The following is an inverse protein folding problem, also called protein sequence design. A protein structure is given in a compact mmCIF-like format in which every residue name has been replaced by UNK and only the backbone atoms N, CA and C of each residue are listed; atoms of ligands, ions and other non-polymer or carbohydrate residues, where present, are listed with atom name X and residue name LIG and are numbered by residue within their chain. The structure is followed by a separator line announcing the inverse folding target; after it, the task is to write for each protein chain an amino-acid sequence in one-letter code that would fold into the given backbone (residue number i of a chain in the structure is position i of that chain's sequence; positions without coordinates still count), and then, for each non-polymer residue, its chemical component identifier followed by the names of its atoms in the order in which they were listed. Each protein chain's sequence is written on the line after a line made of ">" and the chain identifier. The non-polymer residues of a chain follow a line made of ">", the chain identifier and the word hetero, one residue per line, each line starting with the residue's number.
data_IF_645863024343
#
_entry.id   IF_645863024343
#
_cell.length_a   1.000
_cell.length_b   1.000
_cell.length_c   1.000
_cell.angle_alpha   90.00
_cell.angle_beta   90.00
_cell.angle_gamma   90.00
#
_symmetry.space_group_name_H-M   'P 1'
#
loop_
_entity.id
_entity.type
_entity.pdbx_description
1 polymer ?
#
# COMPACT_ATOMS: atom_id res chain seq x y z
N UNK A 1 -23.13 -21.09 -19.65
CA UNK A 1 -23.30 -20.49 -18.45
C UNK A 1 -22.71 -19.08 -19.03
N UNK A 2 -23.47 -18.04 -18.85
CA UNK A 2 -23.26 -16.85 -19.39
C UNK A 2 -22.51 -16.09 -19.11
N UNK A 3 -21.75 -15.49 -20.19
CA UNK A 3 -20.14 -14.56 -19.75
C UNK A 3 -20.50 -13.47 -19.17
N UNK A 4 -19.45 -13.40 -18.16
CA UNK A 4 -20.17 -11.97 -17.46
C UNK A 4 -19.61 -11.27 -18.08
N UNK A 5 -20.24 -10.27 -18.53
CA UNK A 5 -20.34 -9.03 -19.17
C UNK A 5 -20.21 -8.20 -17.70
N UNK A 6 -18.65 -7.98 -17.51
CA UNK A 6 -17.84 -6.81 -15.94
C UNK A 6 -18.61 -5.54 -16.98
N UNK A 7 -19.57 -5.07 -16.16
CA UNK A 7 -20.25 -3.86 -16.71
C UNK A 7 -19.41 -2.61 -15.81
N UNK A 8 -17.95 -2.15 -16.63
CA UNK A 8 -17.60 -1.30 -16.45
C UNK A 8 -18.12 0.30 -16.51
N UNK A 9 -18.97 0.50 -15.40
CA UNK A 9 -18.79 2.23 -15.12
C UNK A 9 -17.52 2.88 -15.36
N UNK A 10 -17.26 3.86 -16.24
CA UNK A 10 -16.29 4.73 -16.46
C UNK A 10 -15.74 5.30 -15.44
N UNK A 11 -16.71 6.45 -14.89
CA UNK A 11 -16.24 6.39 -13.44
C UNK A 11 -15.81 5.82 -12.37
N UNK A 12 -16.45 4.33 -12.23
CA UNK A 12 -16.01 3.14 -11.13
C UNK A 12 -14.92 2.96 -11.51
N UNK A 13 -14.62 2.74 -13.13
CA UNK A 13 -13.33 1.90 -13.57
C UNK A 13 -11.71 2.79 -12.98
N UNK A 14 -11.89 4.61 -13.00
CA UNK A 14 -10.82 5.15 -12.77
C UNK A 14 -10.73 4.94 -10.75
N UNK A 15 -11.85 4.84 -10.54
CA UNK A 15 -11.61 4.64 -8.65
C UNK A 15 -11.35 3.19 -8.57
N UNK A 16 -11.56 2.08 -9.16
CA UNK A 16 -10.82 0.74 -9.28
C UNK A 16 -9.62 0.61 -9.55
N UNK A 17 -9.41 0.93 -10.75
CA UNK A 17 -7.72 1.38 -11.13
C UNK A 17 -6.72 1.93 -9.73
N UNK A 18 -7.12 3.20 -9.07
CA UNK A 18 -6.62 3.89 -8.61
C UNK A 18 -6.32 3.33 -6.99
N UNK A 19 -7.50 2.21 -6.74
CA UNK A 19 -7.38 1.46 -5.70
C UNK A 19 -6.41 0.03 -5.94
N UNK A 20 -5.86 -0.08 -7.13
CA UNK A 20 -5.34 -0.99 -7.56
C UNK A 20 -3.69 -0.93 -7.76
N UNK A 21 -3.79 0.40 -8.25
CA UNK A 21 -2.29 1.35 -7.84
C UNK A 21 -2.00 1.70 -6.44
N UNK A 22 -3.14 2.24 -5.67
CA UNK A 22 -2.31 2.03 -4.55
C UNK A 22 -2.24 1.00 -3.25
N UNK A 23 -2.50 -0.02 -3.81
CA UNK A 23 -2.95 -1.03 -3.22
C UNK A 23 -0.77 -1.82 -3.51
N UNK A 24 -0.48 -1.66 -5.14
CA UNK A 24 0.61 -2.11 -5.00
C UNK A 24 1.67 -0.77 -4.11
N UNK A 25 1.26 -0.13 -4.35
CA UNK A 25 2.10 1.44 -4.03
C UNK A 25 1.89 0.70 -2.09
N UNK A 26 1.13 0.35 -1.81
CA UNK A 26 1.26 0.24 -0.24
C UNK A 26 1.41 -1.13 0.05
N UNK A 27 2.20 -2.30 -0.55
CA UNK A 27 2.64 -3.28 -0.73
C UNK A 27 4.38 -2.83 -0.67
N UNK A 28 4.78 -2.15 -1.49
CA UNK A 28 6.05 -1.77 -1.79
C UNK A 28 6.43 -0.73 -0.32
N UNK A 29 5.82 0.11 0.24
CA UNK A 29 5.40 1.00 1.58
C UNK A 29 5.91 -0.11 2.15
N UNK A 30 4.91 -1.30 2.86
CA UNK A 30 5.18 -1.95 3.74
C UNK A 30 6.79 -2.88 3.85
N UNK A 31 7.12 -3.10 2.24
CA UNK A 31 8.33 -3.69 2.29
C UNK A 31 9.27 -3.15 2.51
N UNK A 32 9.32 -1.55 1.89
CA UNK A 32 10.40 -0.93 2.60
C UNK A 32 10.91 -0.63 4.15
N UNK A 33 9.25 -0.16 4.94
CA UNK A 33 9.35 -0.59 5.99
C UNK A 33 10.14 -1.58 7.17
N UNK A 34 9.53 -2.69 6.35
CA UNK A 34 10.05 -3.99 7.09
C UNK A 34 11.50 -4.14 6.84
N UNK A 35 12.29 -3.61 5.44
CA UNK A 35 13.57 -3.84 5.40
C UNK A 35 14.20 -2.55 5.99
N UNK A 36 13.62 -1.34 6.42
CA UNK A 36 14.14 -0.72 7.11
C UNK A 36 14.89 -0.74 8.50
N UNK A 37 13.11 -1.84 9.12
CA UNK A 37 13.31 -2.39 10.76
C UNK A 37 14.55 -3.41 10.88
N UNK A 38 14.42 -4.15 9.51
CA UNK A 38 15.81 -5.22 9.62
C UNK A 38 17.27 -4.92 9.35
N UNK A 39 17.58 -3.65 8.49
CA UNK A 39 18.82 -2.83 8.60
C UNK A 39 19.11 -1.97 9.84
N UNK A 40 18.27 -1.51 10.55
CA UNK A 40 18.16 -0.99 12.16
C UNK A 40 18.84 -2.01 12.68
N UNK A 41 17.52 -3.10 12.96
CA UNK A 41 18.36 -4.32 14.08
C UNK A 41 19.51 -4.90 13.92
N UNK A 42 20.44 -4.57 12.63
CA UNK A 42 21.54 -5.30 12.10
C UNK A 42 22.90 -4.25 12.33
N UNK A 43 22.57 -3.13 12.78
CA UNK A 43 23.31 -2.00 12.53
C UNK A 43 23.60 -1.65 11.55
N UNK A 44 23.43 -1.79 10.16
CA UNK A 44 24.05 -1.40 9.46
C UNK A 44 24.13 0.05 7.97
N UNK A 45 23.22 0.69 9.41
CA UNK A 45 22.76 2.45 9.28
C UNK A 45 23.47 3.03 10.23
N UNK A 46 24.11 4.71 9.94
CA UNK A 46 24.81 5.20 10.62
C UNK A 46 23.01 6.47 11.44
N UNK A 47 23.41 7.23 12.57
CA UNK A 47 21.95 7.60 13.14
C UNK A 47 21.54 8.79 12.28
N UNK A 48 21.83 9.00 11.27
CA UNK A 48 21.75 9.91 10.36
C UNK A 48 20.88 9.24 9.49
N UNK A 49 21.20 8.29 8.80
CA UNK A 49 20.38 7.58 7.75
C UNK A 49 19.16 7.25 8.28
N UNK A 50 18.96 6.84 9.66
CA UNK A 50 18.18 5.98 10.27
C UNK A 50 17.10 6.73 10.50
N UNK A 51 17.10 8.12 11.05
CA UNK A 51 16.41 9.32 11.41
C UNK A 51 15.76 9.80 9.61
N UNK A 52 17.00 9.78 8.57
CA UNK A 52 16.39 10.01 7.32
C UNK A 52 15.44 9.08 6.86
N UNK A 53 15.37 7.74 6.94
CA UNK A 53 14.91 6.75 6.78
C UNK A 53 13.60 7.11 7.43
N UNK A 54 13.37 6.93 8.49
CA UNK A 54 12.43 7.01 9.75
C UNK A 54 11.16 8.21 9.14
N UNK A 55 12.01 9.64 8.64
CA UNK A 55 10.51 10.67 8.16
C UNK A 55 10.35 10.77 7.17
N UNK A 56 11.08 10.17 6.07
CA UNK A 56 10.76 9.48 4.87
C UNK A 56 9.83 8.37 4.63
N UNK A 57 9.43 7.46 5.31
CA UNK A 57 8.91 6.49 5.65
C UNK A 57 7.38 7.06 6.38
N UNK A 58 7.58 8.18 7.78
CA UNK A 58 6.22 8.57 7.50
C UNK A 58 5.63 10.06 6.73
N UNK A 59 6.72 10.55 5.99
CA UNK A 59 6.04 11.14 4.76
C UNK A 59 5.20 10.41 3.93
N UNK A 60 6.23 9.41 3.34
CA UNK A 60 5.18 8.35 2.42
C UNK A 60 3.74 8.03 3.06
N UNK A 61 3.68 7.91 4.49
CA UNK A 61 2.39 7.22 4.97
C UNK A 61 1.40 8.21 5.20
N UNK A 62 1.72 9.66 4.97
CA UNK A 62 0.75 10.34 5.22
C UNK A 62 0.56 10.92 3.66
N UNK A 63 1.05 10.74 2.69
CA UNK A 63 0.97 10.60 0.89
C UNK A 63 -0.23 9.82 0.59
N UNK A 64 0.06 8.63 1.33
CA UNK A 64 -1.08 7.70 1.29
C UNK A 64 -2.32 8.03 1.84
N UNK A 65 -2.15 8.64 2.71
CA UNK A 65 -3.58 8.86 3.51
C UNK A 65 -4.45 9.83 2.32
N UNK A 66 -3.48 10.73 2.12
CA UNK A 66 -4.14 12.11 1.34
C UNK A 66 -4.64 11.71 -0.01
N UNK A 67 -3.81 10.57 -0.58
CA UNK A 67 -4.12 9.79 -1.86
C UNK A 67 -5.86 8.94 -1.82
N UNK A 68 -5.56 8.37 -0.81
CA UNK A 68 -6.41 7.41 -0.88
C UNK A 68 -7.85 8.49 -0.10
N UNK A 69 -7.65 8.93 0.50
CA UNK A 69 -8.83 10.29 0.19
C UNK A 69 -8.99 10.96 -0.67
N UNK A 70 -8.41 11.68 -1.38
CA UNK A 70 -8.94 11.58 -3.10
C UNK A 70 -9.47 11.17 -3.76
N UNK A 71 -9.32 10.03 -3.86
CA UNK A 71 -9.89 8.87 -4.49
C UNK A 71 -11.25 8.20 -3.82
N UNK A 72 -11.62 8.40 -2.48
CA UNK A 72 -12.76 8.14 -1.83
C UNK A 72 -12.20 6.76 -1.08
N UNK A 73 -11.15 6.25 -0.60
CA UNK A 73 -10.88 5.27 -0.69
C UNK A 73 -10.29 5.22 1.32
N UNK A 74 -9.95 4.23 1.85
CA UNK A 74 -9.62 3.98 3.09
C UNK A 74 -8.38 3.12 2.66
N UNK A 75 -7.38 3.00 4.15
CA UNK A 75 -5.96 2.41 3.82
C UNK A 75 -6.85 0.49 3.79
N UNK A 76 -7.42 0.34 4.70
CA UNK A 76 -8.24 -0.89 4.81
C UNK A 76 -8.51 -1.31 3.90
N UNK A 77 -9.52 -0.56 2.53
CA UNK A 77 -9.95 -0.92 1.01
C UNK A 77 -9.21 -1.34 0.01
N UNK A 78 -7.71 -0.90 0.03
CA UNK A 78 -6.40 -1.95 -0.33
C UNK A 78 -6.22 -2.69 -0.28
N UNK A 79 -6.26 -3.74 0.84
CA UNK A 79 -6.21 -5.12 0.79
C UNK A 79 -7.29 -5.99 0.24
N UNK A 80 -6.34 -6.42 -0.88
CA UNK A 80 -7.09 -7.07 -2.05
C UNK A 80 -6.78 -8.31 -1.56
N UNK A 81 -8.24 -9.14 -1.00
CA UNK A 81 -8.33 -10.77 -1.00
C UNK A 81 -8.67 -11.34 -2.22
N UNK A 82 -7.33 -11.94 -2.24
CA UNK A 82 -6.49 -13.38 -3.73
C UNK A 82 -7.04 -14.47 -3.60
N UNK A 83 -8.37 -14.71 -2.42
CA UNK A 83 -9.06 -16.02 -1.89
C UNK A 83 -8.53 -17.17 -1.44
N UNK A 84 -7.86 -18.34 -1.99
CA UNK A 84 -7.46 -19.22 -1.22
C UNK A 84 -5.49 -18.49 -0.94
N UNK A 85 -5.09 -17.56 -1.59
CA UNK A 85 -3.90 -17.08 -1.13
C UNK A 85 -3.70 -16.29 0.19
N UNK A 86 -5.19 -15.98 0.56
CA UNK A 86 -5.15 -14.69 1.27
C UNK A 86 -5.44 -13.50 1.11
N UNK A 87 -4.97 -12.42 1.86
CA UNK A 87 -5.06 -11.02 1.53
C UNK A 87 -3.63 -10.20 1.03
N UNK A 88 -3.60 -9.71 -0.29
CA UNK A 88 -2.46 -9.36 -0.60
C UNK A 88 -1.25 -8.09 0.40
N UNK A 89 -1.96 -7.61 1.28
CA UNK A 89 -1.35 -6.55 2.24
C UNK A 89 -1.44 -7.56 3.61
N UNK A 90 -0.07 -8.32 3.91
CA UNK A 90 0.38 -8.62 5.33
C UNK A 90 -1.12 -7.81 6.65
N UNK A 91 -1.16 -8.36 7.25
CA UNK A 91 -1.90 -7.66 8.68
C UNK A 91 -0.78 -7.21 9.47
N UNK A 92 -1.31 -6.37 10.16
CA UNK A 92 0.32 -5.12 10.80
C UNK A 92 0.24 -5.72 11.87
N UNK A 93 1.90 -5.85 11.66
CA UNK A 93 2.86 -6.62 12.86
C UNK A 93 2.72 -5.82 14.00
#
# INVERSE_FOLDING_TARGET
>A
MTGTRVDIDPQQAGRDLAALVLTVVELLRQLMERQALRRLDLGDLDDGQEEAIGTTLMLLDRRMDELCAQHGLRREDLNLDLGPLGTLLPDGA
#
